data_IF_326640817213
#
_entry.id   IF_326640817213
#
_cell.length_a   1.000
_cell.length_b   1.000
_cell.length_c   1.000
_cell.angle_alpha   90.00
_cell.angle_beta   90.00
_cell.angle_gamma   90.00
#
_symmetry.space_group_name_H-M   'P 1'
#
loop_
_entity.id
_entity.type
_entity.pdbx_description
1 polymer ?
#
# COMPACT_ATOMS: atom_id res chain seq x y z
N UNK A 1 20.85 -7.26 11.02
CA UNK A 1 21.48 -7.92 9.78
C UNK A 1 21.39 -7.00 9.22
N UNK A 2 21.96 -6.33 8.42
CA UNK A 2 22.14 -4.98 8.08
C UNK A 2 21.84 -5.52 6.21
N UNK A 3 20.86 -4.86 6.11
CA UNK A 3 20.79 -5.35 4.35
C UNK A 3 21.37 -3.95 3.96
N UNK A 4 22.14 -4.22 2.63
CA UNK A 4 23.50 -3.46 1.71
C UNK A 4 22.45 -3.33 1.31
N UNK A 5 21.28 -2.96 1.08
CA UNK A 5 20.47 -2.15 -0.53
C UNK A 5 21.08 -1.15 0.31
N UNK A 6 21.46 -0.24 -1.55
CA UNK A 6 21.47 1.49 -0.58
C UNK A 6 19.92 1.94 -1.14
N UNK A 7 19.83 2.65 0.19
CA UNK A 7 18.54 3.31 0.70
C UNK A 7 18.78 4.22 0.20
N UNK A 8 17.02 4.66 -0.58
CA UNK A 8 16.60 5.66 -1.51
C UNK A 8 15.75 6.12 -0.89
N UNK A 9 15.41 7.26 -0.30
CA UNK A 9 14.02 7.90 -0.30
C UNK A 9 13.21 7.88 -1.26
N UNK A 10 12.38 7.32 -0.70
CA UNK A 10 11.08 7.57 -1.42
C UNK A 10 10.42 8.73 -2.12
N UNK A 11 10.25 8.90 -3.34
CA UNK A 11 9.95 9.59 -3.90
C UNK A 11 8.63 10.03 -3.60
N UNK A 12 8.44 11.01 -3.33
CA UNK A 12 6.62 11.78 -2.94
C UNK A 12 6.25 12.30 -4.35
N UNK A 13 4.90 12.37 -3.89
CA UNK A 13 4.34 12.96 -5.27
C UNK A 13 3.93 14.43 -4.70
N UNK A 14 4.77 15.21 -5.19
CA UNK A 14 4.27 16.78 -4.80
C UNK A 14 2.61 16.92 -4.75
N UNK A 15 2.44 17.66 -3.69
CA UNK A 15 0.84 17.78 -3.93
C UNK A 15 0.95 19.25 -3.46
N UNK A 16 0.35 20.18 -3.91
CA UNK A 16 0.31 21.64 -3.40
C UNK A 16 -0.64 22.26 -2.71
N UNK A 17 -0.56 22.85 -1.72
CA UNK A 17 -1.71 23.96 -0.87
C UNK A 17 -3.13 23.93 -1.60
N UNK A 18 -3.19 24.27 -2.74
CA UNK A 18 -4.71 24.29 -3.46
C UNK A 18 -5.16 23.19 -3.69
N UNK A 19 -4.65 22.12 -4.07
CA UNK A 19 -4.92 20.21 -4.47
C UNK A 19 -5.10 19.69 -2.61
N UNK A 20 -4.68 20.35 -2.04
CA UNK A 20 -5.26 20.10 -0.09
C UNK A 20 -6.23 20.89 0.46
N UNK A 21 -6.20 22.40 -0.01
CA UNK A 21 -7.78 22.59 0.22
C UNK A 21 -8.70 22.46 -0.43
N UNK A 22 -8.38 22.19 -1.75
CA UNK A 22 -9.73 21.57 -2.56
C UNK A 22 -9.97 19.76 -2.41
N UNK A 23 -8.90 19.48 -1.50
CA UNK A 23 -8.80 17.44 -1.06
C UNK A 23 -9.19 16.75 -2.47
N UNK A 24 -8.48 17.17 -3.69
CA UNK A 24 -8.23 16.65 -4.82
C UNK A 24 -7.24 16.83 -5.56
N UNK A 25 -6.31 15.82 -6.68
CA UNK A 25 -5.23 16.02 -7.61
C UNK A 25 -5.85 16.74 -8.79
N UNK A 26 -4.67 18.11 -8.97
CA UNK A 26 -4.89 18.16 -10.62
C UNK A 26 -4.39 17.61 -11.47
N UNK A 27 -5.09 17.27 -12.23
CA UNK A 27 -4.32 16.74 -13.88
C UNK A 27 -2.78 16.32 -13.91
N UNK A 28 -2.40 17.32 -13.88
CA UNK A 28 -0.82 17.41 -13.51
C UNK A 28 -0.44 16.31 -12.55
N UNK A 29 -0.97 16.66 -11.63
CA UNK A 29 -0.59 15.38 -10.17
C UNK A 29 -1.03 14.03 -10.38
N UNK A 30 -2.25 14.21 -11.17
CA UNK A 30 -2.68 12.13 -11.50
C UNK A 30 -1.57 11.60 -12.66
N UNK A 31 -1.27 12.32 -13.74
CA UNK A 31 0.04 12.40 -14.85
C UNK A 31 0.91 11.48 -13.87
N UNK A 32 1.47 12.98 -12.60
CA UNK A 32 2.85 12.32 -12.05
C UNK A 32 2.61 11.08 -11.44
N UNK A 33 0.96 10.63 -10.90
CA UNK A 33 1.26 9.77 -9.90
C UNK A 33 1.34 7.90 -10.43
N UNK A 34 0.40 8.52 -11.58
CA UNK A 34 0.32 7.51 -12.95
C UNK A 34 1.69 6.85 -13.42
N UNK A 35 2.60 7.74 -13.49
CA UNK A 35 3.64 7.58 -14.21
C UNK A 35 4.56 6.55 -12.95
N UNK A 36 4.55 7.58 -11.90
CA UNK A 36 5.00 6.64 -10.63
C UNK A 36 4.72 5.13 -10.33
N UNK A 37 3.57 4.84 -10.29
CA UNK A 37 2.92 3.77 -10.30
C UNK A 37 3.33 2.94 -11.56
N UNK A 38 3.46 3.07 -12.64
CA UNK A 38 4.25 2.53 -13.66
C UNK A 38 5.78 2.24 -13.66
N UNK A 39 6.34 3.14 -13.49
CA UNK A 39 7.63 3.13 -13.24
C UNK A 39 8.65 2.46 -11.71
N UNK A 40 7.83 2.84 -10.75
CA UNK A 40 8.09 2.58 -9.69
C UNK A 40 7.78 1.85 -8.76
N UNK A 41 5.60 1.34 -9.00
CA UNK A 41 5.36 0.74 -8.19
C UNK A 41 4.92 1.15 -7.08
N UNK A 42 4.76 2.28 -6.65
CA UNK A 42 4.57 3.17 -5.51
C UNK A 42 4.69 4.82 -5.81
N UNK A 43 3.34 4.64 -5.08
CA UNK A 43 2.87 6.57 -4.68
C UNK A 43 2.63 6.81 -3.40
N UNK A 44 3.55 7.90 -2.78
CA UNK A 44 3.59 8.26 -1.60
C UNK A 44 3.25 9.73 -1.77
N UNK A 45 1.54 9.46 -1.64
CA UNK A 45 1.33 10.96 -1.12
C UNK A 45 0.99 11.44 0.50
N UNK A 46 1.77 12.43 0.70
CA UNK A 46 1.72 12.96 2.31
C UNK A 46 0.65 14.01 2.53
N UNK A 47 0.56 13.99 3.74
CA UNK A 47 -0.39 15.24 3.98
C UNK A 47 -1.59 15.79 3.48
N UNK A 48 -2.44 14.63 2.91
CA UNK A 48 -3.72 14.85 2.13
C UNK A 48 -4.81 14.70 2.85
N UNK A 49 -4.78 14.15 3.90
CA UNK A 49 -5.84 13.63 5.00
C UNK A 49 -6.34 14.66 6.21
N UNK A 50 -7.21 14.78 6.79
CA UNK A 50 -7.25 15.51 7.83
C UNK A 50 -6.69 14.65 9.52
N UNK A 51 -5.65 15.23 9.99
CA UNK A 51 -4.78 14.69 11.17
C UNK A 51 -6.09 14.52 12.30
N UNK A 52 -6.68 15.29 12.45
CA UNK A 52 -7.71 14.74 13.68
C UNK A 52 -8.85 13.88 13.10
N UNK A 53 -8.98 13.53 11.98
CA UNK A 53 -9.89 12.51 11.44
C UNK A 53 -8.87 10.95 11.70
N UNK A 54 -7.81 11.29 11.09
CA UNK A 54 -6.82 10.14 11.06
C UNK A 54 -6.89 9.19 12.16
N UNK A 55 -6.82 10.61 13.81
CA UNK A 55 -6.30 10.09 15.22
C UNK A 55 -7.84 9.72 15.68
N UNK A 56 -9.09 10.42 15.10
CA UNK A 56 -10.18 9.38 15.47
C UNK A 56 -10.29 8.03 15.16
N UNK A 57 -9.79 7.68 13.92
CA UNK A 57 -9.83 6.65 13.07
C UNK A 57 -8.78 5.20 13.81
N UNK A 58 -7.67 5.85 14.30
CA UNK A 58 -6.55 5.36 15.26
C UNK A 58 -7.43 4.56 16.65
N UNK A 59 -7.99 5.68 16.83
CA UNK A 59 -8.79 5.31 17.92
C UNK A 59 -9.64 4.11 18.49
N UNK A 60 -10.26 4.32 17.34
CA UNK A 60 -11.47 3.74 16.58
C UNK A 60 -10.48 2.08 16.55
N UNK A 61 -9.76 2.07 15.75
CA UNK A 61 -8.62 0.69 15.24
C UNK A 61 -7.87 0.50 16.39
N UNK A 62 -7.48 1.01 17.66
CA UNK A 62 -6.78 0.77 19.12
C UNK A 62 -7.91 0.01 20.01
N UNK A 63 -9.17 0.68 19.79
CA UNK A 63 -10.26 -0.16 20.84
C UNK A 63 -10.94 -0.92 19.84
N UNK A 64 -10.85 -1.73 18.59
CA UNK A 64 -10.98 -2.72 18.11
C UNK A 64 -9.62 -3.94 18.27
N UNK A 65 -8.75 -3.47 18.20
CA UNK A 65 -7.56 -4.20 18.47
C UNK A 65 -7.36 -4.77 20.15
N UNK A 66 -7.89 -4.01 20.47
CA UNK A 66 -8.25 -4.40 22.22
C UNK A 66 -8.85 -5.56 22.33
N UNK A 67 -10.22 -5.37 21.87
CA UNK A 67 -11.33 -6.59 21.96
C UNK A 67 -11.15 -7.29 20.70
N UNK A 68 -10.21 -7.75 20.59
CA UNK A 68 -10.44 -8.83 19.34
C UNK A 68 -10.89 -10.23 19.92
N UNK A 69 -10.66 -10.58 21.18
CA UNK A 69 -10.51 -11.93 21.79
C UNK A 69 -12.22 -11.93 22.19
N UNK A 70 -12.87 -10.79 22.07
CA UNK A 70 -13.96 -10.90 22.42
C UNK A 70 -15.27 -10.75 21.48
N UNK A 71 -15.00 -10.40 20.06
CA UNK A 71 -15.41 -10.38 18.98
C UNK A 71 -15.51 -11.98 17.97
N UNK A 72 -17.05 -12.41 18.79
CA UNK A 72 -16.94 -13.90 18.32
C UNK A 72 -18.35 -13.76 17.78
N UNK A 73 -18.69 -12.56 17.44
CA UNK A 73 -20.36 -12.09 17.05
C UNK A 73 -20.55 -11.90 15.44
N UNK A 74 -19.29 -12.63 14.53
CA UNK A 74 -19.46 -13.17 13.66
C UNK A 74 -20.04 -11.47 12.21
N UNK A 75 -19.90 -10.28 12.75
CA UNK A 75 -20.02 -8.90 12.01
C UNK A 75 -18.58 -8.61 11.86
N UNK A 76 -18.42 -7.79 10.67
CA UNK A 76 -17.20 -7.42 10.45
C UNK A 76 -17.06 -5.76 10.60
N UNK A 77 -16.00 -5.54 11.58
CA UNK A 77 -16.11 -3.93 11.94
C UNK A 77 -15.95 -3.71 10.75
N UNK A 78 -14.79 -4.04 9.88
CA UNK A 78 -14.84 -2.79 8.36
C UNK A 78 -15.63 -2.64 7.31
N UNK A 79 -16.86 -3.73 7.88
CA UNK A 79 -18.00 -2.99 7.42
C UNK A 79 -19.03 -1.77 7.99
N UNK A 80 -18.56 -1.41 8.93
CA UNK A 80 -18.91 -0.32 10.03
C UNK A 80 -18.24 0.79 9.90
N UNK A 81 -19.16 2.14 10.58
CA UNK A 81 -18.40 3.47 10.34
C UNK A 81 -17.65 2.91 12.01
N UNK A 82 -16.68 4.00 11.85
CA UNK A 82 -15.88 4.85 10.87
C UNK A 82 -15.13 4.37 9.77
N UNK A 83 -14.71 2.61 9.63
CA UNK A 83 -14.37 1.92 8.59
C UNK A 83 -14.88 2.08 7.34
N UNK A 84 -15.85 2.72 7.70
CA UNK A 84 -17.03 2.33 6.01
C UNK A 84 -16.99 4.16 5.61
N UNK A 85 -16.02 4.78 6.13
CA UNK A 85 -15.69 6.43 5.64
C UNK A 85 -15.57 6.79 4.46
N UNK A 86 -16.51 7.49 3.39
CA UNK A 86 -16.03 7.17 2.07
C UNK A 86 -14.93 7.83 1.74
N UNK A 87 -14.04 8.82 2.65
CA UNK A 87 -12.77 8.71 2.26
C UNK A 87 -11.84 7.56 2.52
N UNK A 88 -11.81 6.62 2.68
CA UNK A 88 -11.54 4.96 2.54
C UNK A 88 -11.78 4.69 1.20
N UNK A 89 -13.27 4.38 1.04
CA UNK A 89 -13.55 3.87 0.15
C UNK A 89 -13.67 4.05 -1.11
N UNK A 90 -13.59 5.45 -1.31
CA UNK A 90 -13.44 6.40 -2.10
C UNK A 90 -12.97 7.32 -2.05
N UNK A 91 -10.95 7.41 -2.12
CA UNK A 91 -10.21 8.29 -1.28
C UNK A 91 -10.20 9.36 -2.35
N UNK A 92 -10.29 10.71 -2.19
CA UNK A 92 -10.34 11.63 -3.25
C UNK A 92 -8.89 12.04 -4.27
N UNK A 93 -7.77 11.77 -3.46
CA UNK A 93 -6.27 11.39 -4.22
C UNK A 93 -5.97 10.31 -4.59
N UNK A 94 -6.34 8.91 -3.76
CA UNK A 94 -6.06 7.77 -4.88
C UNK A 94 -6.84 7.38 -6.13
N UNK A 95 -8.34 8.11 -6.13
CA UNK A 95 -9.14 7.29 -6.76
C UNK A 95 -9.06 7.76 -7.98
N UNK A 96 -8.55 9.35 -8.33
CA UNK A 96 -8.08 9.71 -10.08
C UNK A 96 -6.62 8.96 -10.53
N UNK A 97 -5.90 8.51 -9.60
CA UNK A 97 -4.94 8.19 -9.79
C UNK A 97 -4.82 6.43 -10.16
N UNK A 98 -5.93 5.82 -9.50
CA UNK A 98 -6.00 4.54 -10.02
C UNK A 98 -6.81 4.21 -11.25
N UNK A 99 -8.24 5.27 -11.62
CA UNK A 99 -8.15 5.28 -12.95
C UNK A 99 -7.33 5.33 -14.21
N UNK A 100 -6.53 6.49 -13.58
CA UNK A 100 -5.65 6.89 -14.77
C UNK A 100 -4.75 5.86 -15.04
N UNK A 101 -4.39 5.00 -13.72
CA UNK A 101 -3.42 3.78 -14.45
C UNK A 101 -4.20 2.37 -14.96
N UNK A 102 -5.41 1.92 -14.48
CA UNK A 102 -6.33 0.90 -14.72
C UNK A 102 -7.65 0.82 -15.79
N UNK A 103 -7.66 2.09 -15.82
CA UNK A 103 -9.48 2.76 -16.38
C UNK A 103 -10.45 2.86 -15.57
N UNK A 104 -11.60 3.74 -16.17
CA UNK A 104 -12.54 4.09 -15.36
C UNK A 104 -13.26 2.78 -14.48
N UNK A 105 -13.37 1.88 -15.14
CA UNK A 105 -13.68 0.81 -13.86
C UNK A 105 -13.17 0.30 -13.30
N UNK A 106 -12.76 0.55 -11.90
CA UNK A 106 -12.20 -0.02 -10.98
C UNK A 106 -13.23 -0.50 -9.65
N UNK A 107 -12.60 -1.23 -9.20
CA UNK A 107 -13.61 -1.62 -7.98
C UNK A 107 -12.94 -2.04 -6.48
N UNK A 108 -13.33 -2.15 -5.85
CA UNK A 108 -12.38 -2.44 -4.04
C UNK A 108 -13.28 -3.75 -3.79
N UNK A 109 -12.04 -4.28 -3.60
CA UNK A 109 -12.87 -5.76 -2.63
C UNK A 109 -13.09 -5.28 -1.17
N UNK A 110 -14.16 -5.12 -0.68
CA UNK A 110 -14.63 -5.46 1.01
C UNK A 110 -15.24 -7.01 1.07
N UNK A 111 -14.73 -6.85 2.45
CA UNK A 111 -14.30 -6.18 3.43
C UNK A 111 -12.75 -6.06 3.46
N UNK A 112 -12.30 -4.82 3.34
CA UNK A 112 -10.69 -4.14 2.98
C UNK A 112 -10.03 -4.93 4.41
N UNK A 113 -8.91 -5.05 3.55
CA UNK A 113 -7.76 -5.67 4.96
C UNK A 113 -6.91 -4.50 6.10
N UNK A 114 -6.71 -4.83 7.43
CA UNK A 114 -6.19 -4.07 7.88
C UNK A 114 -5.33 -4.87 8.43
N UNK A 115 -3.86 -4.30 8.70
CA UNK A 115 -2.39 -4.39 9.09
C UNK A 115 -2.27 -3.70 10.11
N UNK A 116 -2.08 -4.85 11.80
CA UNK A 116 -1.24 -4.00 12.65
C UNK A 116 0.27 -4.88 13.36
N UNK A 117 1.29 -3.92 13.21
CA UNK A 117 2.21 -4.53 13.75
C UNK A 117 2.25 -3.80 15.23
N UNK A 118 2.36 -5.07 15.75
CA UNK A 118 2.76 -5.05 17.43
C UNK A 118 4.05 -5.30 18.09
N UNK A 119 4.11 -4.57 18.79
CA UNK A 119 5.77 -4.38 19.22
C UNK A 119 6.21 -5.68 19.74
N UNK A 120 7.43 -6.37 18.88
CA UNK A 120 8.29 -7.23 19.36
C UNK A 120 7.60 -8.12 18.12
N UNK A 121 6.57 -8.13 16.94
CA UNK A 121 6.70 -8.55 15.97
C UNK A 121 7.55 -9.24 15.49
N UNK A 122 7.71 -10.14 14.81
CA UNK A 122 8.81 -10.81 13.74
C UNK A 122 8.69 -9.59 12.44
N UNK A 123 9.66 -9.80 11.27
CA UNK A 123 10.62 -9.67 10.16
C UNK A 123 9.30 -10.49 9.26
N UNK A 124 8.50 -9.79 8.53
CA UNK A 124 7.88 -10.86 7.55
C UNK A 124 8.61 -11.48 6.20
N UNK A 125 8.68 -12.59 5.61
CA UNK A 125 9.38 -12.53 4.70
C UNK A 125 9.49 -11.90 3.38
N UNK A 126 9.97 -11.53 2.68
CA UNK A 126 9.61 -10.48 1.07
C UNK A 126 9.06 -11.29 0.32
N UNK A 127 7.90 -10.54 0.27
CA UNK A 127 6.47 -11.23 -1.10
C UNK A 127 6.22 -9.78 -1.71
N UNK A 128 5.16 -10.54 -2.39
CA UNK A 128 4.04 -9.99 -3.54
C UNK A 128 2.74 -10.10 -2.71
N UNK A 129 1.72 -9.19 -2.49
CA UNK A 129 0.50 -9.50 -2.05
C UNK A 129 -0.46 -9.97 -3.23
N UNK A 130 0.22 -10.27 -4.50
CA UNK A 130 -0.24 -10.63 -5.51
C UNK A 130 0.85 -11.29 -6.20
N UNK A 131 0.48 -12.24 -7.29
CA UNK A 131 1.06 -12.81 -7.98
C UNK A 131 0.93 -12.16 -9.57
N UNK A 132 1.45 -12.05 -10.53
CA UNK A 132 1.58 -11.63 -12.06
C UNK A 132 -0.01 -12.79 -12.56
N UNK A 133 -0.68 -12.30 -13.20
CA UNK A 133 -1.90 -12.96 -14.02
C UNK A 133 -1.76 -14.01 -14.88
N UNK A 134 -0.30 -13.85 -15.65
CA UNK A 134 0.18 -14.79 -16.32
C UNK A 134 1.50 -14.95 -16.35
N UNK A 135 1.95 -15.76 -15.52
CA UNK A 135 3.72 -15.68 -15.10
C UNK A 135 4.42 -16.27 -15.51
N UNK A 136 3.83 -16.94 -16.98
CA UNK A 136 4.88 -17.68 -17.81
C UNK A 136 5.12 -16.95 -18.94
N UNK A 137 4.56 -15.38 -19.32
CA UNK A 137 5.12 -14.39 -20.07
C UNK A 137 6.53 -13.93 -19.63
N UNK A 138 7.12 -13.53 -20.89
CA UNK A 138 8.52 -13.40 -20.34
C UNK A 138 8.87 -11.97 -20.08
N UNK A 139 7.43 -10.98 -20.02
CA UNK A 139 6.95 -9.66 -19.25
C UNK A 139 5.77 -9.63 -18.41
N UNK A 140 6.25 -8.61 -18.11
CA UNK A 140 5.32 -8.35 -17.22
C UNK A 140 3.58 -7.14 -17.83
N UNK A 141 2.85 -7.55 -17.14
CA UNK A 141 1.77 -7.27 -17.97
C UNK A 141 1.19 -5.82 -17.27
N UNK A 142 0.52 -4.79 -17.79
CA UNK A 142 -0.15 -3.97 -17.15
C UNK A 142 -0.78 -4.27 -15.59
N UNK A 143 -0.93 -3.48 -14.70
CA UNK A 143 -1.67 -3.17 -13.49
C UNK A 143 -2.56 -3.99 -12.85
N UNK A 144 -2.96 -5.08 -13.04
CA UNK A 144 -4.56 -5.51 -12.41
C UNK A 144 -4.87 -4.94 -11.12
N UNK A 145 -4.47 -5.02 -10.24
CA UNK A 145 -4.57 -4.47 -8.73
C UNK A 145 -3.72 -4.17 -7.76
N UNK A 146 -4.09 -2.85 -7.58
CA UNK A 146 -3.75 -1.84 -6.73
C UNK A 146 -4.07 -1.50 -5.34
N UNK A 147 -3.19 -1.71 -3.75
CA UNK A 147 -3.11 -1.72 -2.47
C UNK A 147 -3.35 -0.34 -2.72
N UNK A 148 -4.51 0.32 -1.61
CA UNK A 148 -4.06 1.45 -0.98
C UNK A 148 -4.36 1.51 0.34
N UNK A 149 -2.75 1.69 0.63
CA UNK A 149 -2.73 1.77 2.44
C UNK A 149 -2.78 3.61 3.09
N UNK A 150 -3.59 3.40 3.94
CA UNK A 150 -3.68 4.59 4.83
C UNK A 150 -2.96 4.53 6.17
N UNK A 151 -1.92 5.22 6.73
CA UNK A 151 -1.41 4.80 7.51
C UNK A 151 -2.26 5.70 9.09
N UNK A 152 -2.24 5.01 9.68
CA UNK A 152 -3.09 5.61 11.04
C UNK A 152 -2.04 6.00 11.88
N UNK A 153 -0.89 6.33 11.37
CA UNK A 153 0.33 6.69 12.90
C UNK A 153 1.56 7.09 11.53
N UNK A 154 2.39 7.90 12.22
CA UNK A 154 3.80 8.14 11.20
C UNK A 154 4.11 6.85 11.16
N UNK A 155 4.76 6.59 10.23
CA UNK A 155 5.37 5.42 10.13
C UNK A 155 6.97 5.75 9.72
N UNK A 156 7.88 4.93 10.60
CA UNK A 156 9.05 5.10 11.07
C UNK A 156 9.96 3.55 10.73
N UNK A 157 11.19 3.90 10.75
CA UNK A 157 11.58 2.45 10.62
C UNK A 157 11.72 1.70 11.84
N UNK A 158 11.95 2.29 13.47
CA UNK A 158 11.25 1.90 14.86
C UNK A 158 10.71 1.11 14.81
N UNK A 159 9.68 1.55 14.36
CA UNK A 159 7.58 1.17 14.69
C UNK A 159 7.45 0.14 13.82
N UNK A 160 8.30 -0.05 12.55
CA UNK A 160 7.81 -1.20 11.24
C UNK A 160 6.82 -0.88 10.62
N UNK A 161 7.55 0.37 9.77
CA UNK A 161 7.75 0.61 8.59
C UNK A 161 7.47 -0.25 6.99
N UNK A 162 6.71 -0.54 6.30
CA UNK A 162 7.08 -1.49 5.17
C UNK A 162 8.23 -1.29 4.39
N UNK A 163 9.04 -2.06 4.06
CA UNK A 163 9.97 -2.09 3.47
C UNK A 163 9.73 -2.39 2.03
N UNK A 164 10.14 -1.25 1.11
CA UNK A 164 9.16 -1.89 -0.13
C UNK A 164 10.37 -1.54 -1.32
N UNK A 165 10.51 -2.50 -2.63
CA UNK A 165 11.80 -2.86 -3.50
C UNK A 165 10.80 -2.37 -4.95
N UNK A 166 11.44 -0.95 -4.83
CA UNK A 166 10.71 -0.18 -6.32
C UNK A 166 10.98 -1.13 -7.68
N UNK A 167 9.91 -0.77 -8.45
CA UNK A 167 10.75 -1.75 -9.89
C UNK A 167 10.12 -2.95 -10.05
N UNK A 168 9.87 -3.54 -8.70
CA UNK A 168 9.89 -5.31 -8.16
C UNK A 168 8.48 -5.58 -9.19
N UNK A 169 7.58 -4.86 -9.22
CA UNK A 169 6.16 -5.12 -9.90
C UNK A 169 6.38 -5.20 -11.06
N UNK A 170 7.64 -4.58 -11.99
CA UNK A 170 7.87 -4.98 -13.15
C UNK A 170 8.80 -6.64 -13.32
N UNK A 171 9.57 -7.00 -12.37
CA UNK A 171 10.07 -8.56 -12.71
C UNK A 171 9.68 -9.65 -12.56
N UNK A 172 9.81 -10.19 -13.83
CA UNK A 172 8.77 -11.52 -13.77
C UNK A 172 9.94 -12.62 -13.15
N UNK A 173 8.99 -13.34 -12.46
CA UNK A 173 9.93 -14.39 -11.55
C UNK A 173 9.68 -15.55 -12.17
N UNK A 174 10.74 -16.48 -11.64
CA UNK A 174 10.95 -17.60 -11.84
C UNK A 174 9.81 -18.43 -11.34
N UNK A 175 10.23 -19.93 -12.01
CA UNK A 175 9.44 -21.22 -11.48
C UNK A 175 9.57 -21.56 -9.66
N UNK A 176 10.30 -21.24 -9.28
CA UNK A 176 10.93 -21.57 -8.26
C UNK A 176 10.62 -20.35 -7.28
N UNK A 177 10.31 -18.91 -7.40
CA UNK A 177 9.77 -17.64 -6.37
C UNK A 177 8.07 -18.12 -7.11
N UNK A 178 7.72 -18.01 -8.12
CA UNK A 178 6.26 -18.24 -8.60
C UNK A 178 5.39 -19.12 -7.96
N UNK A 179 6.16 -20.32 -8.25
CA UNK A 179 5.01 -21.27 -7.23
C UNK A 179 5.24 -21.66 -5.65
N UNK A 180 5.58 -20.62 -5.08
CA UNK A 180 5.67 -20.33 -3.86
C UNK A 180 4.71 -19.80 -3.09
N UNK A 181 3.85 -20.39 -1.80
CA UNK A 181 2.98 -20.09 -0.91
C UNK A 181 3.50 -18.29 -1.20
N UNK A 182 2.72 -17.02 -1.59
CA UNK A 182 2.67 -15.56 -1.51
C UNK A 182 3.56 -15.37 -2.10
N UNK A 183 4.65 -15.92 -2.75
CA UNK A 183 5.31 -15.89 -3.98
C UNK A 183 6.66 -15.00 -3.02
N UNK A 184 6.94 -15.59 -2.31
CA UNK A 184 8.20 -15.33 -1.59
C UNK A 184 9.84 -15.00 -2.59
N UNK A 185 10.41 -14.29 -1.67
CA UNK A 185 11.66 -13.76 -2.49
C UNK A 185 12.47 -13.80 -1.52
N UNK A 186 13.80 -14.69 -1.26
CA UNK A 186 14.72 -14.98 -0.45
C UNK A 186 14.98 -13.50 -0.26
N UNK A 187 16.15 -13.22 1.21
CA UNK A 187 16.55 -12.14 1.42
C UNK A 187 17.84 -12.17 0.11
N UNK A 188 18.80 -12.85 -0.01
CA UNK A 188 20.14 -12.79 -0.96
C UNK A 188 19.46 -12.57 -1.94
N UNK A 189 18.56 -12.95 -2.98
CA UNK A 189 17.89 -12.25 -3.96
C UNK A 189 16.99 -10.73 -4.30
N UNK A 190 16.61 -10.70 -2.56
CA UNK A 190 15.79 -8.93 -2.64
C UNK A 190 16.98 -7.85 -2.66
N UNK A 191 18.40 -8.84 -1.77
CA UNK A 191 19.01 -7.57 -1.68
C UNK A 191 20.28 -7.02 -3.23
N UNK A 192 20.07 -7.62 -4.07
CA UNK A 192 20.42 -7.58 -5.23
C UNK A 192 19.58 -6.24 -5.89
N UNK A 193 18.57 -5.94 -5.64
CA UNK A 193 17.70 -4.88 -6.26
C UNK A 193 17.22 -3.73 -5.22
N UNK A 194 17.12 -2.03 -5.89
CA UNK A 194 17.15 -1.04 -4.71
C UNK A 194 15.74 -1.01 -4.13
N UNK A 195 16.36 -0.77 -2.73
CA UNK A 195 15.44 -0.79 -1.29
C UNK A 195 15.11 0.53 -1.44
N UNK A 196 13.55 0.61 -0.95
CA UNK A 196 13.13 1.85 -0.63
C UNK A 196 12.49 1.71 1.57
N UNK A 197 13.14 2.33 2.04
CA UNK A 197 12.88 2.06 3.79
C UNK A 197 12.47 3.71 4.75
#
# INVERSE_FOLDING_TARGET
METTGQTINIPKLEITDQERAEGKPTPESVDAGERLLRETGLVVIENVLPRDWIADLNTAMQTRLDNEENDQNGENPMLKMPFMDSRIIDNPFAMPILKAAMGEKVFAYLPYGCNATRPGGDIQWIHRDSGQLFPELPFALPVCTIVVNIPLVDFTVENGATQVWPSSHLIVDDAAVRNSPYNVCEEERGAKYPLFS
#
